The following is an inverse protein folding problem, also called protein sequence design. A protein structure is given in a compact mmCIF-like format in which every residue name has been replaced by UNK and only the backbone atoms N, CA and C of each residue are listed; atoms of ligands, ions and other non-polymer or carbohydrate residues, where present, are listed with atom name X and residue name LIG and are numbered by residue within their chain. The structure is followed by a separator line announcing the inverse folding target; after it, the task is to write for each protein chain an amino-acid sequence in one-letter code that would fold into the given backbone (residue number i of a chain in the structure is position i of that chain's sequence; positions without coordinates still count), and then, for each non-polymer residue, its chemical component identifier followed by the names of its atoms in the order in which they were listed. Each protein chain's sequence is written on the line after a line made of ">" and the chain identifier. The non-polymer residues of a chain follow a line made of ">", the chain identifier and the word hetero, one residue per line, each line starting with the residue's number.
data_IF_500980044589
#
_entry.id   IF_500980044589
#
_cell.length_a   1.000
_cell.length_b   1.000
_cell.length_c   1.000
_cell.angle_alpha   90.00
_cell.angle_beta   90.00
_cell.angle_gamma   90.00
#
_symmetry.space_group_name_H-M   'P 1'
#
loop_
_entity.id
_entity.type
_entity.pdbx_description
1 polymer ?
#
# COMPACT_ATOMS: atom_id res chain seq x y z
N UNK A 1 -19.98 -12.54 3.70
CA UNK A 1 -19.75 -13.40 2.61
C UNK A 1 -18.19 -12.93 1.95
N UNK A 2 -17.67 -12.13 2.09
CA UNK A 2 -16.13 -12.15 2.10
C UNK A 2 -15.30 -12.56 2.14
N UNK A 3 -15.29 -12.93 3.96
CA UNK A 3 -14.10 -13.83 4.70
C UNK A 3 -14.67 -15.49 4.33
N UNK A 4 -15.56 -15.79 3.74
CA UNK A 4 -16.17 -16.98 3.52
C UNK A 4 -15.32 -17.38 2.11
N UNK A 5 -15.66 -16.56 1.04
CA UNK A 5 -14.66 -16.64 -0.66
C UNK A 5 -13.38 -16.34 -0.17
N UNK A 6 -13.08 -15.68 0.69
CA UNK A 6 -11.42 -15.80 1.16
C UNK A 6 -10.80 -17.04 1.85
N UNK A 7 -11.56 -17.41 2.53
CA UNK A 7 -11.08 -19.10 3.22
C UNK A 7 -10.96 -19.82 2.42
N UNK A 8 -12.41 -20.16 1.27
CA UNK A 8 -12.31 -20.97 0.71
C UNK A 8 -10.78 -20.89 -0.21
N UNK A 9 -10.97 -19.51 -1.06
CA UNK A 9 -9.66 -19.44 -1.68
C UNK A 9 -8.20 -20.23 -1.25
N UNK A 10 -8.28 -19.33 -0.04
CA UNK A 10 -6.80 -19.93 0.77
C UNK A 10 -6.81 -21.32 0.71
N UNK A 11 -8.08 -22.22 0.89
CA UNK A 11 -7.90 -23.82 1.39
C UNK A 11 -7.76 -24.31 0.23
N UNK A 12 -7.86 -23.74 -1.09
CA UNK A 12 -7.33 -24.33 -1.97
C UNK A 12 -6.09 -24.24 -2.45
N UNK A 13 -5.27 -23.10 -1.49
CA UNK A 13 -3.83 -23.13 -1.89
C UNK A 13 -3.29 -21.89 -2.59
N UNK A 14 -4.11 -20.73 -2.85
CA UNK A 14 -4.30 -19.74 -3.65
C UNK A 14 -3.45 -18.77 -2.41
N UNK A 15 -2.88 -18.05 -3.25
CA UNK A 15 -2.42 -16.58 -2.59
C UNK A 15 -3.65 -15.76 -2.32
N UNK A 16 -3.88 -15.55 -1.03
CA UNK A 16 -5.36 -14.60 -0.81
C UNK A 16 -4.86 -13.77 0.10
N UNK A 17 -5.70 -12.29 -0.88
CA UNK A 17 -4.84 -11.25 -0.27
C UNK A 17 -6.25 -10.53 -0.45
N UNK A 18 -6.56 -9.75 1.30
CA UNK A 18 -7.39 -8.85 1.47
C UNK A 18 -7.29 -7.21 1.07
N UNK A 19 -8.26 -6.48 0.76
CA UNK A 19 -7.85 -5.41 0.98
C UNK A 19 -9.70 -4.34 1.36
N UNK A 20 -9.22 -3.92 2.41
CA UNK A 20 -10.38 -3.17 3.29
C UNK A 20 -10.14 -1.91 3.57
N UNK A 21 -11.48 -1.70 3.46
CA UNK A 21 -11.44 -0.06 4.26
C UNK A 21 -12.32 0.11 5.31
N UNK A 22 -12.02 1.09 6.12
CA UNK A 22 -12.56 1.32 7.88
C UNK A 22 -12.99 2.78 6.80
N UNK A 23 -14.65 2.57 7.49
CA UNK A 23 -15.66 4.02 6.94
C UNK A 23 -15.31 4.93 7.44
N UNK A 24 -15.28 6.38 7.29
CA UNK A 24 -15.22 7.53 7.50
C UNK A 24 -15.69 8.08 9.05
N UNK A 25 -15.31 8.57 10.08
CA UNK A 25 -16.19 8.70 11.23
C UNK A 25 -17.05 9.42 11.25
N UNK A 26 -17.72 9.81 10.48
CA UNK A 26 -19.28 10.73 9.97
C UNK A 26 -20.38 9.59 9.65
N UNK A 27 -19.66 8.51 9.18
CA UNK A 27 -20.51 7.26 9.01
C UNK A 27 -21.42 6.80 10.37
N UNK A 28 -20.46 6.68 11.71
CA UNK A 28 -20.78 6.96 13.09
C UNK A 28 -20.60 5.29 13.23
N UNK A 29 -20.07 5.42 14.31
CA UNK A 29 -19.22 4.64 15.19
C UNK A 29 -19.68 3.02 14.96
N UNK A 30 -20.98 2.80 14.96
CA UNK A 30 -21.59 1.59 14.39
C UNK A 30 -21.51 0.81 13.95
N UNK A 31 -21.04 1.86 12.39
CA UNK A 31 -20.56 1.13 10.89
C UNK A 31 -18.97 0.98 11.45
N UNK A 32 -18.32 1.85 12.12
CA UNK A 32 -16.84 1.22 12.32
C UNK A 32 -16.35 0.46 13.10
N UNK A 33 -17.47 0.23 14.04
CA UNK A 33 -17.30 -1.04 14.84
C UNK A 33 -17.51 -2.37 14.54
N UNK A 34 -18.36 -2.28 13.22
CA UNK A 34 -19.02 -3.37 12.67
C UNK A 34 -17.51 -3.55 11.36
N UNK A 35 -16.94 -2.51 10.74
CA UNK A 35 -15.80 -2.50 9.65
C UNK A 35 -14.84 -3.47 10.41
N UNK A 36 -14.55 -3.26 11.75
CA UNK A 36 -13.24 -3.73 12.56
C UNK A 36 -13.62 -5.09 12.85
N UNK A 37 -14.55 -5.77 13.33
CA UNK A 37 -15.31 -7.04 13.29
C UNK A 37 -14.89 -7.62 11.70
N UNK A 38 -15.40 -7.01 10.95
CA UNK A 38 -15.14 -7.80 9.84
C UNK A 38 -13.81 -8.15 9.31
N UNK A 39 -12.81 -7.00 9.42
CA UNK A 39 -11.43 -6.62 9.70
C UNK A 39 -10.52 -7.84 10.32
N UNK A 40 -11.23 -8.16 11.29
CA UNK A 40 -10.95 -9.08 12.45
C UNK A 40 -11.27 -10.81 11.69
N UNK A 41 -12.56 -10.81 10.73
CA UNK A 41 -12.79 -11.82 10.37
C UNK A 41 -12.05 -12.19 8.97
N UNK A 42 -11.89 -10.93 8.35
CA UNK A 42 -11.36 -11.21 6.87
C UNK A 42 -9.92 -11.65 7.52
N UNK A 43 -9.24 -11.06 8.24
CA UNK A 43 -7.58 -11.96 8.20
C UNK A 43 -7.39 -12.94 8.74
N UNK A 44 -8.30 -13.44 9.38
CA UNK A 44 -8.10 -15.12 9.36
C UNK A 44 -8.20 -15.80 8.11
N UNK A 45 -8.91 -15.40 7.28
CA UNK A 45 -9.35 -16.20 6.02
C UNK A 45 -8.19 -15.76 4.63
N UNK A 46 -7.20 -14.98 4.97
CA UNK A 46 -6.59 -14.37 4.18
C UNK A 46 -4.96 -14.17 4.46
N UNK A 47 -4.06 -14.70 3.60
CA UNK A 47 -2.71 -14.87 3.79
C UNK A 47 -2.06 -13.35 3.84
N UNK A 48 -2.61 -12.34 3.54
CA UNK A 48 -2.54 -10.72 3.96
C UNK A 48 -2.99 -10.03 3.64
N UNK A 49 -3.18 -8.59 4.44
CA UNK A 49 -4.51 -7.75 4.61
C UNK A 49 -4.11 -6.39 4.23
N UNK A 50 -4.55 -5.64 3.98
CA UNK A 50 -4.41 -4.40 3.10
C UNK A 50 -5.77 -3.83 3.84
N UNK A 51 -5.48 -2.98 4.79
CA UNK A 51 -6.37 -1.88 5.63
C UNK A 51 -6.07 -0.29 5.00
N UNK A 52 -7.15 0.21 4.75
CA UNK A 52 -7.22 1.73 3.96
C UNK A 52 -8.25 1.97 5.01
N UNK A 53 -7.77 3.78 5.61
CA UNK A 53 -8.46 4.16 6.67
C UNK A 53 -9.25 5.33 6.04
N UNK A 54 -10.34 5.70 5.74
CA UNK A 54 -10.89 6.32 4.98
C UNK A 54 -10.69 7.89 6.04
N UNK A 55 -10.88 7.72 7.20
CA UNK A 55 -10.78 9.00 8.26
C UNK A 55 -8.86 9.68 7.69
N UNK A 56 -7.99 8.82 7.41
CA UNK A 56 -6.74 9.99 6.66
C UNK A 56 -7.07 10.50 5.78
N UNK A 57 -7.71 9.97 5.04
CA UNK A 57 -8.30 10.61 3.88
C UNK A 57 -9.07 11.89 4.50
N UNK A 58 -9.58 12.57 5.27
CA UNK A 58 -10.12 13.15 5.64
C UNK A 58 -8.87 14.39 6.50
N UNK A 59 -8.37 13.93 7.04
CA UNK A 59 -7.07 14.04 7.67
C UNK A 59 -6.03 15.04 6.65
N UNK A 60 -5.78 14.51 5.55
CA UNK A 60 -4.79 14.89 4.45
C UNK A 60 -5.74 16.10 3.32
N UNK A 61 -6.73 16.10 3.33
CA UNK A 61 -7.83 17.08 2.54
C UNK A 61 -8.70 18.39 3.66
N UNK A 62 -8.25 18.14 5.10
CA UNK A 62 -8.91 18.93 6.15
C UNK A 62 -8.92 20.13 5.93
N UNK A 63 -8.16 20.72 4.98
CA UNK A 63 -7.94 22.26 5.17
C UNK A 63 -8.66 22.48 3.61
N UNK A 64 -8.86 21.28 3.16
CA UNK A 64 -9.19 21.53 1.97
C UNK A 64 -10.81 21.85 1.60
N UNK A 65 -11.37 22.63 0.92
CA UNK A 65 -12.37 22.40 0.79
C UNK A 65 -13.38 21.46 -0.29
N UNK A 66 -12.91 20.08 0.33
CA UNK A 66 -13.98 19.07 -0.76
C UNK A 66 -15.37 18.62 -0.10
N UNK A 67 -15.97 18.38 -0.90
CA UNK A 67 -17.02 17.58 -0.48
C UNK A 67 -17.57 16.09 -0.28
N UNK A 68 -18.33 15.77 0.96
CA UNK A 68 -18.58 14.46 1.24
C UNK A 68 -18.57 13.26 -0.09
N UNK A 69 -19.09 13.95 -1.12
CA UNK A 69 -19.01 13.43 -2.29
C UNK A 69 -17.73 12.76 -2.40
N UNK A 70 -17.25 13.92 -2.91
CA UNK A 70 -15.94 13.89 -3.66
C UNK A 70 -14.90 13.19 -2.39
N UNK A 71 -15.06 13.15 -0.99
CA UNK A 71 -14.15 12.46 -0.32
C UNK A 71 -14.82 10.81 -0.53
N UNK A 72 -15.86 10.41 -0.56
CA UNK A 72 -16.08 8.91 -1.23
C UNK A 72 -15.42 8.96 -2.80
N UNK A 73 -15.66 9.56 -3.40
CA UNK A 73 -14.59 9.22 -4.31
C UNK A 73 -13.40 8.94 -4.63
N UNK A 74 -12.65 9.80 -4.02
CA UNK A 74 -11.24 9.75 -3.36
C UNK A 74 -10.60 8.34 -2.94
N UNK A 75 -12.01 8.29 -1.72
CA UNK A 75 -11.73 6.81 -1.30
C UNK A 75 -12.02 5.69 -1.82
N UNK A 76 -12.58 5.75 -3.09
CA UNK A 76 -13.06 4.53 -3.85
C UNK A 76 -11.43 4.38 -4.87
N UNK A 77 -11.05 5.71 -5.42
CA UNK A 77 -10.02 5.36 -6.34
C UNK A 77 -9.07 5.28 -5.84
N UNK A 78 -8.88 5.15 -4.31
CA UNK A 78 -7.23 5.20 -3.79
C UNK A 78 -7.27 3.36 -3.50
N UNK A 79 -8.56 2.70 -3.35
CA UNK A 79 -8.64 1.28 -2.96
C UNK A 79 -8.69 0.48 -4.58
N UNK A 80 -9.20 1.40 -5.57
CA UNK A 80 -9.10 1.06 -7.23
C UNK A 80 -7.74 0.59 -7.30
N UNK A 81 -7.02 2.18 -7.35
CA UNK A 81 -5.55 2.01 -7.65
C UNK A 81 -4.32 0.62 -6.45
N UNK A 82 -4.90 0.86 -5.51
CA UNK A 82 -3.88 -0.06 -4.28
C UNK A 82 -4.38 -2.01 -4.94
N UNK A 83 -5.58 -2.05 -5.50
CA UNK A 83 -5.35 -3.31 -6.11
C UNK A 83 -5.25 -3.32 -7.74
N UNK A 84 -5.07 -2.73 -8.30
CA UNK A 84 -4.19 -2.08 -9.42
C UNK A 84 -3.57 -2.61 -9.00
N UNK A 85 -2.30 -1.66 -8.42
CA UNK A 85 -0.77 -1.96 -8.15
C UNK A 85 -0.64 -3.06 -7.51
N UNK A 86 -1.43 -3.80 -7.42
CA UNK A 86 -0.66 -5.44 -6.27
C UNK A 86 -1.15 -6.16 -8.07
N UNK A 87 -2.01 -6.34 -8.86
CA UNK A 87 -2.08 -6.54 -10.10
C UNK A 87 -0.64 -6.77 -10.67
N UNK A 88 -0.22 -5.31 -11.13
CA UNK A 88 0.88 -4.76 -11.78
C UNK A 88 2.15 -5.43 -11.45
N UNK A 89 2.43 -5.31 -10.18
CA UNK A 89 3.26 -6.38 -10.13
C UNK A 89 3.85 -7.48 -10.11
N UNK A 90 2.45 -8.45 -10.40
CA UNK A 90 2.81 -9.53 -10.77
C UNK A 90 2.66 -9.62 -12.03
N UNK A 91 1.88 -9.12 -12.85
CA UNK A 91 1.15 -9.07 -14.40
C UNK A 91 2.16 -8.49 -15.50
N UNK A 92 3.20 -7.05 -14.94
CA UNK A 92 3.76 -6.54 -15.69
C UNK A 92 5.02 -6.69 -15.92
N UNK A 93 5.49 -6.89 -17.01
CA UNK A 93 7.26 -7.69 -17.46
C UNK A 93 7.49 -6.41 -17.32
N UNK A 94 8.91 -6.12 -17.22
CA UNK A 94 9.89 -4.81 -16.97
C UNK A 94 11.56 -5.42 -17.22
N UNK A 95 12.05 -4.80 -17.26
CA UNK A 95 13.91 -4.47 -17.25
C UNK A 95 14.30 -5.59 -16.14
N UNK A 96 13.99 -5.85 -14.95
CA UNK A 96 14.41 -6.47 -13.68
C UNK A 96 12.75 -6.93 -13.24
N UNK A 97 12.33 -8.00 -13.36
CA UNK A 97 11.44 -8.44 -13.06
C UNK A 97 11.26 -9.29 -11.33
N UNK A 98 10.26 -8.68 -11.16
CA UNK A 98 9.80 -9.53 -9.97
C UNK A 98 9.47 -10.67 -10.08
N UNK A 99 10.44 -12.12 -9.08
CA UNK A 99 9.66 -13.59 -9.37
C UNK A 99 8.58 -13.10 -8.98
N UNK A 100 7.05 -13.98 -9.43
CA UNK A 100 6.21 -14.40 -8.65
C UNK A 100 6.36 -15.11 -7.27
N UNK A 101 7.25 -15.78 -7.02
CA UNK A 101 7.71 -16.50 -5.70
C UNK A 101 8.15 -15.61 -4.87
N UNK A 102 9.01 -14.59 -5.12
CA UNK A 102 9.29 -13.69 -4.38
C UNK A 102 7.79 -12.05 -3.80
N UNK A 103 7.16 -12.15 -4.65
CA UNK A 103 5.66 -11.48 -4.29
C UNK A 103 4.86 -12.08 -3.84
N UNK A 104 4.82 -13.44 -3.65
CA UNK A 104 4.15 -14.70 -2.97
C UNK A 104 4.74 -15.15 -1.73
N UNK A 105 6.08 -15.32 -1.32
CA UNK A 105 6.31 -15.11 -0.16
C UNK A 105 6.67 -13.68 0.68
N UNK A 106 6.59 -12.76 0.26
CA UNK A 106 6.41 -11.53 1.11
C UNK A 106 5.10 -11.54 1.41
N UNK A 107 3.89 -11.84 0.84
CA UNK A 107 2.33 -11.87 0.95
C UNK A 107 2.08 -12.58 1.46
N UNK A 108 2.99 -14.20 1.79
CA UNK A 108 2.13 -14.84 2.48
C UNK A 108 2.32 -15.28 3.90
N UNK A 109 1.58 -14.92 4.77
CA UNK A 109 1.63 -15.03 6.04
C UNK A 109 2.30 -14.15 6.47
N UNK A 110 2.25 -13.02 5.45
CA UNK A 110 2.29 -11.64 6.15
C UNK A 110 1.53 -11.00 6.93
N UNK A 111 0.42 -11.11 7.52
CA UNK A 111 -0.62 -10.71 8.09
C UNK A 111 -0.75 -9.11 7.67
N UNK A 112 -0.85 -8.25 8.64
CA UNK A 112 -0.90 -6.66 7.70
C UNK A 112 0.26 -6.39 6.86
N UNK A 113 -0.79 -6.21 5.80
CA UNK A 113 0.35 -5.16 4.83
C UNK A 113 0.04 -3.55 4.53
N UNK A 114 0.98 -2.87 4.41
CA UNK A 114 1.17 -1.90 3.85
C UNK A 114 1.49 -1.07 2.49
N UNK A 115 0.83 -0.49 1.82
CA UNK A 115 1.01 -0.11 0.37
C UNK A 115 1.04 1.43 0.13
N UNK A 116 2.37 2.12 -0.45
CA UNK A 116 2.37 3.03 -1.08
C UNK A 116 2.98 3.50 -2.71
N UNK A 117 2.05 4.53 -3.34
CA UNK A 117 2.61 4.75 -4.44
C UNK A 117 3.00 6.12 -4.38
N UNK A 118 3.71 6.32 -5.25
CA UNK A 118 3.88 7.96 -5.37
C UNK A 118 4.50 8.21 -7.25
N UNK A 119 4.43 9.59 -7.61
CA UNK A 119 4.19 9.72 -9.10
C UNK A 119 5.66 11.04 -8.96
N UNK A 120 6.11 10.87 -9.79
CA UNK A 120 6.83 12.04 -10.38
C UNK A 120 7.30 12.28 -11.18
N UNK A 121 8.04 13.58 -11.69
CA UNK A 121 8.19 14.35 -12.91
C UNK A 121 9.06 14.95 -12.96
N UNK A 122 10.28 15.25 -14.14
CA UNK A 122 11.15 16.33 -14.15
C UNK A 122 12.87 16.07 -13.27
N UNK A 123 13.74 16.86 -12.58
CA UNK A 123 15.18 16.02 -12.14
C UNK A 123 14.65 15.35 -10.89
N UNK A 124 15.68 14.77 -10.59
CA UNK A 124 15.23 13.38 -9.58
C UNK A 124 13.87 12.98 -8.97
N UNK A 125 13.33 12.48 -10.72
CA UNK A 125 11.76 12.31 -10.56
C UNK A 125 11.65 10.74 -9.58
N UNK A 126 12.99 9.96 -9.51
CA UNK A 126 12.07 8.95 -8.47
C UNK A 126 12.46 9.31 -7.23
N UNK A 127 13.61 9.70 -6.37
CA UNK A 127 13.58 10.48 -5.30
C UNK A 127 12.16 11.36 -4.72
N UNK A 128 11.85 11.72 -5.78
CA UNK A 128 10.72 13.29 -5.66
C UNK A 128 9.54 11.67 -5.33
N UNK A 129 9.43 10.90 -6.04
CA UNK A 129 8.14 9.65 -6.46
C UNK A 129 8.18 8.66 -4.83
N UNK A 130 8.96 8.75 -4.86
CA UNK A 130 9.54 8.31 -3.31
C UNK A 130 8.77 9.03 -2.04
N UNK A 131 9.22 10.37 -2.13
CA UNK A 131 8.81 11.09 -1.29
C UNK A 131 7.32 11.43 -1.08
N UNK A 132 6.63 11.18 -2.43
CA UNK A 132 5.29 10.96 -2.98
C UNK A 132 4.44 10.31 -2.17
N UNK A 133 5.00 8.85 -2.69
CA UNK A 133 5.24 7.65 -2.05
C UNK A 133 4.82 7.69 -0.17
N UNK A 134 5.81 8.34 0.32
CA UNK A 134 5.85 8.36 1.39
C UNK A 134 4.72 9.31 2.33
N UNK A 135 4.56 9.84 1.73
CA UNK A 135 3.41 11.10 1.87
C UNK A 135 1.73 10.73 1.36
N UNK A 136 1.81 9.25 0.84
CA UNK A 136 0.66 8.40 0.81
C UNK A 136 -0.67 8.48 1.65
N UNK A 137 -1.83 8.72 1.83
CA UNK A 137 -2.71 8.42 2.50
C UNK A 137 -2.85 7.23 3.21
N UNK A 138 -2.32 5.83 2.78
CA UNK A 138 -2.25 4.68 2.41
C UNK A 138 -1.25 4.28 4.03
N UNK A 139 -0.15 5.26 3.84
CA UNK A 139 0.67 5.03 4.74
C UNK A 139 0.44 6.02 5.69
N UNK A 140 -0.46 6.75 5.51
CA UNK A 140 -0.41 8.02 7.25
C UNK A 140 -0.88 6.96 8.50
N UNK A 141 0.04 7.39 9.17
CA UNK A 141 0.10 7.09 11.08
C UNK A 141 0.70 5.57 10.99
N UNK A 142 1.46 4.97 9.73
CA UNK A 142 2.04 3.76 9.89
C UNK A 142 3.62 3.88 9.41
N UNK A 143 5.11 2.92 10.00
CA UNK A 143 5.85 3.71 9.95
C UNK A 143 6.70 2.04 8.96
N UNK A 144 7.05 2.30 7.99
CA UNK A 144 7.54 1.89 6.40
C UNK A 144 8.52 0.65 7.43
N UNK A 145 9.48 1.58 8.35
CA UNK A 145 10.72 1.15 9.15
C UNK A 145 10.72 -0.28 9.97
N UNK A 146 9.52 -0.69 10.17
CA UNK A 146 9.17 -1.63 11.35
C UNK A 146 8.94 -2.82 10.22
N UNK A 147 8.98 -2.98 9.28
CA UNK A 147 8.58 -4.20 8.08
C UNK A 147 9.63 -5.00 8.13
N UNK A 148 9.30 -5.97 8.22
CA UNK A 148 10.42 -7.36 7.95
C UNK A 148 10.31 -7.25 6.19
N UNK A 149 9.88 -6.96 5.19
CA UNK A 149 10.12 -7.28 4.12
C UNK A 149 9.89 -6.27 3.00
N UNK A 150 10.13 -5.60 2.22
CA UNK A 150 9.95 -4.78 1.63
C UNK A 150 9.91 -5.00 0.01
N UNK A 151 8.46 -4.92 -0.95
CA UNK A 151 8.77 -4.54 -2.44
C UNK A 151 8.74 -3.79 -2.75
N UNK A 152 9.82 -3.20 -3.69
CA UNK A 152 10.51 -1.83 -3.94
C UNK A 152 9.95 -1.95 -5.56
N UNK A 153 8.96 -1.26 -6.59
CA UNK A 153 9.54 -1.57 -8.37
C UNK A 153 9.39 -0.27 -8.22
N UNK A 154 9.94 0.40 -9.31
CA UNK A 154 9.73 1.63 -10.12
C UNK A 154 9.47 1.27 -11.53
N UNK A 155 8.56 2.51 -12.19
CA UNK A 155 7.70 2.27 -13.40
C UNK A 155 8.54 3.21 -13.75
N UNK A 156 8.71 3.19 -15.31
CA UNK A 156 8.87 4.63 -15.71
C UNK A 156 8.72 3.80 -17.63
N UNK A 157 8.69 5.07 -18.47
CA UNK A 157 7.80 5.03 -19.84
C UNK A 157 9.24 4.41 -20.47
N UNK A 158 8.65 3.33 -22.41
CA UNK A 158 9.86 3.49 -23.08
C UNK A 158 10.30 4.34 -23.13
N UNK A 159 9.55 5.39 -23.27
CA UNK A 159 9.86 7.17 -24.39
C UNK A 159 10.76 7.67 -23.06
N UNK A 160 10.89 7.46 -21.94
CA UNK A 160 11.41 7.85 -20.57
C UNK A 160 12.21 6.84 -19.52
N UNK A 161 13.03 5.91 -20.13
CA UNK A 161 13.51 4.72 -19.74
C UNK A 161 14.23 5.29 -17.89
N UNK A 162 14.41 4.59 -17.33
CA UNK A 162 15.55 4.11 -16.24
C UNK A 162 16.64 4.76 -16.09
N UNK A 163 17.37 5.24 -16.21
CA UNK A 163 18.45 5.69 -16.20
C UNK A 163 19.46 4.59 -14.58
N UNK A 164 21.06 4.47 -14.90
CA UNK A 164 21.81 4.03 -13.96
C UNK A 164 22.15 5.14 -13.30
N UNK A 165 22.41 6.21 -13.20
CA UNK A 165 22.79 7.50 -12.47
C UNK A 165 21.26 8.07 -11.49
N UNK A 166 20.20 7.39 -11.97
CA UNK A 166 18.97 7.62 -11.27
C UNK A 166 18.96 6.71 -10.18
N UNK A 167 19.49 5.72 -10.10
CA UNK A 167 20.05 4.14 -9.35
C UNK A 167 19.66 5.36 -8.03
N UNK A 168 20.94 6.08 -7.69
CA UNK A 168 21.44 7.11 -6.71
C UNK A 168 20.25 8.03 -5.93
N UNK A 169 19.29 7.70 -6.58
CA UNK A 169 18.22 8.59 -5.86
C UNK A 169 17.17 7.62 -5.15
N UNK A 170 17.39 6.48 -5.09
CA UNK A 170 16.97 5.63 -3.90
C UNK A 170 17.92 5.41 -2.55
N UNK A 171 18.74 5.62 -2.61
CA UNK A 171 19.95 5.45 -1.51
C UNK A 171 19.87 5.68 -0.46
N UNK A 172 19.24 7.48 -0.67
CA UNK A 172 18.66 8.26 0.84
C UNK A 172 17.30 7.08 1.41
N UNK A 173 16.62 6.46 0.47
CA UNK A 173 15.30 5.74 1.43
C UNK A 173 15.69 4.14 1.64
N UNK A 174 16.92 4.08 1.24
CA UNK A 174 17.88 2.43 1.30
C UNK A 174 17.80 2.83 2.64
N UNK A 175 18.81 3.82 3.14
CA UNK A 175 19.97 4.33 3.81
C UNK A 175 19.29 4.79 5.44
N UNK A 176 17.62 4.80 4.86
CA UNK A 176 16.85 5.01 6.25
C UNK A 176 16.25 3.69 6.91
N UNK A 177 16.17 2.52 5.98
CA UNK A 177 15.35 1.63 6.12
C UNK A 177 16.45 0.87 7.45
N UNK A 178 15.94 -0.37 8.35
CA UNK A 178 16.80 -1.30 8.93
C UNK A 178 17.67 -1.91 8.27
N UNK A 179 18.80 -2.03 8.36
CA UNK A 179 19.77 -3.21 7.39
C UNK A 179 18.78 -4.41 7.73
N UNK A 180 18.26 -5.13 8.58
CA UNK A 180 17.46 -6.15 8.71
C UNK A 180 16.05 -6.68 8.18
N UNK A 181 15.86 -5.17 6.95
CA UNK A 181 14.54 -5.44 6.24
C UNK A 181 15.85 -5.96 5.02
N UNK A 182 14.38 -7.14 4.61
CA UNK A 182 14.68 -7.39 3.53
C UNK A 182 13.75 -6.93 2.22
N UNK A 183 14.79 -6.04 1.47
CA UNK A 183 14.15 -5.44 0.12
C UNK A 183 14.54 -6.31 -1.05
N UNK A 184 13.20 -6.27 -2.01
CA UNK A 184 13.23 -6.98 -3.10
C UNK A 184 12.75 -6.32 -3.99
N UNK A 185 13.31 -5.93 -5.23
CA UNK A 185 13.62 -4.69 -6.55
C UNK A 185 13.14 -5.50 -7.25
N UNK A 186 12.35 -4.39 -8.60
CA UNK A 186 12.38 -4.63 -9.56
C UNK A 186 12.33 -3.08 -10.46
N UNK A 187 12.14 -3.44 -11.80
CA UNK A 187 11.48 -2.38 -12.40
C UNK A 187 11.39 -2.53 -13.62
N UNK A 188 10.10 -2.09 -14.04
CA UNK A 188 9.32 -2.33 -15.21
C UNK A 188 8.79 -1.05 -15.80
N UNK A 189 7.84 -1.46 -16.80
CA UNK A 189 7.75 -0.14 -18.21
C UNK A 189 5.89 -0.23 -18.21
N UNK A 190 5.96 1.16 -18.01
CA UNK A 190 4.42 1.54 -17.94
C UNK A 190 4.18 2.86 -18.69
N UNK A 191 4.12 2.48 -19.86
CA UNK A 191 3.96 3.40 -21.33
C UNK A 191 2.56 5.22 -21.08
N UNK A 192 2.13 4.51 -20.10
CA UNK A 192 1.09 5.62 -19.75
C UNK A 192 1.45 6.97 -18.96
N UNK A 193 3.08 6.52 -18.25
CA UNK A 193 4.11 7.51 -17.84
C UNK A 193 4.30 8.39 -18.37
N UNK A 194 4.59 8.54 -19.61
CA UNK A 194 5.47 9.44 -20.42
C UNK A 194 6.73 10.02 -19.60
N UNK A 195 6.75 11.12 -19.29
CA UNK A 195 8.10 10.84 -18.86
C UNK A 195 8.62 11.40 -17.31
N UNK A 196 7.59 10.77 -16.41
CA UNK A 196 7.51 10.27 -14.96
C UNK A 196 7.97 9.17 -14.68
N UNK A 197 7.96 9.07 -13.17
CA UNK A 197 8.96 8.04 -12.44
C UNK A 197 7.53 7.57 -11.27
N UNK A 198 7.07 6.56 -11.64
CA UNK A 198 6.36 6.03 -10.63
C UNK A 198 7.18 5.19 -9.74
N UNK A 199 6.65 5.01 -8.39
CA UNK A 199 7.43 3.86 -7.59
C UNK A 199 6.00 3.33 -6.75
N UNK A 200 5.84 1.92 -6.66
CA UNK A 200 5.11 1.27 -5.77
C UNK A 200 5.82 0.56 -4.81
N UNK A 201 5.48 0.97 -3.22
CA UNK A 201 6.29 0.29 -2.56
C UNK A 201 4.93 -0.62 -1.15
N UNK A 202 5.48 -2.12 -1.20
CA UNK A 202 4.72 -3.12 -0.70
C UNK A 202 5.31 -3.63 0.81
N UNK A 203 4.86 -3.52 1.70
CA UNK A 203 5.67 -3.80 3.32
C UNK A 203 4.97 -4.59 3.63
N UNK A 204 5.37 -5.56 4.49
CA UNK A 204 4.66 -6.70 5.06
C UNK A 204 5.81 -7.40 6.80
N UNK A 205 4.96 -8.17 7.27
CA UNK A 205 5.79 -8.71 8.60
C UNK A 205 6.04 -7.91 9.50
N UNK A 206 4.43 -6.71 9.36
CA UNK A 206 4.40 -5.94 11.22
C UNK A 206 4.06 -7.23 12.17
N UNK A 207 4.00 -6.53 13.18
CA UNK A 207 4.20 -7.34 14.44
C UNK A 207 2.74 -7.35 14.77
N UNK A 208 2.37 -8.17 15.75
CA UNK A 208 0.73 -8.39 16.29
C UNK A 208 0.27 -6.71 16.44
N UNK A 209 0.89 -5.52 16.55
CA UNK A 209 1.00 -4.54 16.91
C UNK A 209 0.24 -3.73 16.01
N UNK A 210 -0.01 -4.11 14.77
CA UNK A 210 -0.56 -3.67 13.32
C UNK A 210 -2.24 -2.98 13.24
N UNK A 211 -3.18 -4.34 13.96
CA UNK A 211 -4.10 -3.62 14.80
C UNK A 211 -4.70 -3.30 15.76
N UNK A 212 -3.80 -2.98 16.81
CA UNK A 212 -3.75 -1.79 17.98
C UNK A 212 -3.78 -0.64 17.66
N UNK A 213 -2.83 -0.19 16.54
CA UNK A 213 -2.57 1.02 16.46
C UNK A 213 -4.17 1.42 15.74
N UNK A 214 -4.88 0.77 15.14
CA UNK A 214 -6.52 1.69 14.72
C UNK A 214 -7.57 1.84 15.80
N UNK A 215 -7.24 0.67 16.84
CA UNK A 215 -8.28 0.90 18.08
C UNK A 215 -7.55 2.28 18.90
N UNK A 216 -6.65 2.25 19.40
CA UNK A 216 -5.21 3.07 20.13
C UNK A 216 -6.15 4.65 19.51
N UNK A 217 -6.08 4.82 18.31
CA UNK A 217 -6.23 6.33 17.57
C UNK A 217 -7.60 6.63 17.45
N UNK A 218 -8.70 5.73 17.82
CA UNK A 218 -10.43 5.71 18.09
C UNK A 218 -10.01 6.48 19.28
N UNK A 219 -9.43 5.83 20.47
CA UNK A 219 -10.11 6.25 21.81
C UNK A 219 -8.69 7.28 22.44
N UNK A 220 -8.24 7.84 20.90
CA UNK A 220 -7.54 9.22 21.58
C UNK A 220 -8.30 10.80 20.70
N UNK A 221 -8.99 9.99 20.22
CA UNK A 221 -10.29 11.18 19.05
C UNK A 221 -11.84 11.55 20.13
N UNK A 222 -11.12 10.75 21.30
CA UNK A 222 -12.41 10.62 22.24
C UNK A 222 -12.44 11.58 23.80
N UNK A 223 -10.98 12.14 23.96
CA UNK A 223 -10.63 12.98 24.59
C UNK A 223 -11.17 14.34 24.39
#
# INVERSE_FOLDING_TARGET
>A
AAPVVAGVAKSMGLLTIGIVTIPFYFEKKRKIVKALKGVEEMRKNVDAILIVNNERICDIYADSDITVKESFRRADQILCNATKSISELITIEGDINLDFKDVESTMRSGGGAIMAMGRASGERRVEKAIVDALDSPLLYGNDISKAKRILFNIYTSEKSPLHVNEMNEIDAFMDALNPDIDVIWGVSEDNTLEDDAKVTILATGFDDGFGSNLYNEESRSHE
#
